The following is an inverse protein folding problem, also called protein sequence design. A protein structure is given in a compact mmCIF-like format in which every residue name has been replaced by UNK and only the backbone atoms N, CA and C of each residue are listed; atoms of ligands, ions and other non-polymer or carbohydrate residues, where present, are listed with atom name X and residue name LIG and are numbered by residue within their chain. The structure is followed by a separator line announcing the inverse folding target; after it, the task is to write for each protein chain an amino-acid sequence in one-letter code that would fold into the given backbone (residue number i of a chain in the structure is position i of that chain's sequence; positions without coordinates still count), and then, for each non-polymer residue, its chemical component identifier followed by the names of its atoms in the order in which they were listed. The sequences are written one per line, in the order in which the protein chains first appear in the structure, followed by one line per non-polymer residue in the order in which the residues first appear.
data_IF_129660876963
#
_entry.id   IF_129660876963
#
_cell.length_a   1.000
_cell.length_b   1.000
_cell.length_c   1.000
_cell.angle_alpha   90.00
_cell.angle_beta   90.00
_cell.angle_gamma   90.00
#
_symmetry.space_group_name_H-M   'P 1'
#
loop_
_entity.id
_entity.type
_entity.pdbx_description
1 polymer ?
#
# COMPACT_ATOMS: atom_id res chain seq x y z
N UNK A 1 -2.33 -26.96 12.52
CA UNK A 1 -1.32 -26.24 11.96
C UNK A 1 -1.58 -24.85 12.68
N UNK A 2 -0.34 -24.05 12.85
CA UNK A 2 -0.12 -23.03 13.59
C UNK A 2 0.45 -21.83 13.37
N UNK A 3 1.07 -22.09 11.48
CA UNK A 3 1.85 -21.08 10.85
C UNK A 3 1.36 -20.70 10.12
N UNK A 4 1.55 -19.23 9.76
CA UNK A 4 0.78 -18.80 8.51
C UNK A 4 2.19 -18.01 7.53
N UNK A 5 2.42 -17.93 6.46
CA UNK A 5 3.39 -18.25 5.14
C UNK A 5 3.07 -16.98 4.04
N UNK A 6 3.69 -16.25 4.28
CA UNK A 6 3.65 -15.13 3.59
C UNK A 6 4.85 -15.37 2.36
N UNK A 7 4.35 -15.70 1.45
CA UNK A 7 5.10 -15.87 0.12
C UNK A 7 5.06 -14.39 -1.14
N UNK A 8 5.68 -13.24 -0.91
CA UNK A 8 5.21 -12.07 -1.49
C UNK A 8 7.01 -11.73 -1.94
N UNK A 9 6.87 -12.06 -3.42
CA UNK A 9 8.16 -11.74 -3.70
C UNK A 9 8.97 -10.42 -4.21
N UNK A 10 7.39 -9.76 -3.97
CA UNK A 10 7.70 -8.02 -4.18
C UNK A 10 7.48 -7.19 -3.24
N UNK A 11 7.09 -8.16 -1.88
CA UNK A 11 6.41 -7.67 -0.80
C UNK A 11 4.84 -7.25 -0.85
N UNK A 12 4.00 -6.93 0.38
CA UNK A 12 2.63 -6.75 0.30
C UNK A 12 2.52 -5.59 0.72
N UNK A 13 1.63 -4.51 0.83
CA UNK A 13 1.35 -3.51 1.76
C UNK A 13 0.43 -3.55 2.98
N UNK A 14 0.67 -3.22 3.74
CA UNK A 14 0.11 -3.13 5.27
C UNK A 14 -1.71 -3.73 5.42
N UNK A 15 -2.28 -2.60 4.24
CA UNK A 15 -3.72 -2.87 4.29
C UNK A 15 -3.93 -4.58 3.62
N UNK A 16 -3.17 -4.98 2.22
CA UNK A 16 -3.11 -6.48 1.59
C UNK A 16 -3.09 -7.08 2.69
N UNK A 17 -2.19 -6.60 3.52
CA UNK A 17 -1.99 -8.16 4.86
C UNK A 17 -3.07 -8.38 5.99
N UNK A 18 -3.65 -6.57 6.17
CA UNK A 18 -5.32 -6.85 7.12
C UNK A 18 -6.25 -7.51 6.36
N UNK A 19 -6.36 -6.95 5.23
CA UNK A 19 -7.61 -8.03 4.04
C UNK A 19 -6.85 -9.34 4.18
N UNK A 20 -5.91 -9.88 4.06
CA UNK A 20 -5.44 -11.48 3.71
C UNK A 20 -5.53 -12.03 5.37
N UNK A 21 -4.94 -11.42 6.76
CA UNK A 21 -5.54 -11.86 7.84
C UNK A 21 -6.77 -11.44 8.23
N UNK A 22 -7.93 -10.89 8.03
CA UNK A 22 -9.75 -11.12 7.89
C UNK A 22 -10.03 -12.52 7.03
N UNK A 23 -9.28 -12.51 6.01
CA UNK A 23 -10.05 -13.38 5.12
C UNK A 23 -9.14 -14.90 5.93
N UNK A 24 -8.25 -14.76 6.48
CA UNK A 24 -7.68 -16.01 7.04
C UNK A 24 -8.40 -16.17 8.46
N UNK A 25 -9.53 -15.69 9.05
CA UNK A 25 -10.14 -15.45 10.28
C UNK A 25 -10.09 -14.71 11.18
N UNK A 26 -9.39 -13.65 10.79
CA UNK A 26 -8.90 -12.54 11.92
C UNK A 26 -10.15 -11.73 12.19
N UNK A 27 -10.64 -11.12 13.45
CA UNK A 27 -11.76 -10.10 13.52
C UNK A 27 -11.27 -8.98 13.19
N UNK A 28 -11.75 -8.77 12.64
CA UNK A 28 -11.79 -6.98 12.17
C UNK A 28 -11.89 -6.19 13.30
N UNK A 29 -13.47 -6.42 14.40
CA UNK A 29 -13.62 -5.39 15.03
C UNK A 29 -12.70 -5.55 16.31
N UNK A 30 -12.44 -6.33 16.66
CA UNK A 30 -11.15 -6.63 17.61
C UNK A 30 -10.23 -5.65 17.17
N UNK A 31 -9.59 -5.89 15.84
CA UNK A 31 -8.48 -4.65 15.21
C UNK A 31 -8.86 -3.41 15.49
N UNK A 32 -10.14 -3.14 14.86
CA UNK A 32 -10.58 -1.27 15.73
C UNK A 32 -10.39 -1.40 16.94
N UNK A 33 -10.76 -2.22 17.79
CA UNK A 33 -10.78 -1.78 18.90
C UNK A 33 -9.46 -1.31 20.00
N UNK A 34 -8.45 -2.38 19.47
CA UNK A 34 -7.31 -2.47 19.86
C UNK A 34 -6.42 -0.79 19.07
N UNK A 35 -6.75 -0.45 17.99
CA UNK A 35 -6.06 0.91 17.20
C UNK A 35 -6.72 1.86 18.15
N UNK A 36 -8.21 1.85 18.66
CA UNK A 36 -9.15 2.92 19.55
C UNK A 36 -8.54 3.31 20.58
N UNK A 37 -7.51 2.41 21.19
CA UNK A 37 -6.61 2.57 22.07
C UNK A 37 -5.28 3.62 21.80
N UNK A 38 -4.72 3.71 20.60
CA UNK A 38 -3.72 5.00 20.11
C UNK A 38 -4.38 6.39 20.47
N UNK A 39 -6.01 6.41 20.24
CA UNK A 39 -6.49 7.87 20.50
C UNK A 39 -6.67 8.99 19.45
N UNK A 40 -6.38 8.00 18.08
CA UNK A 40 -6.80 8.41 16.79
C UNK A 40 -8.14 8.62 15.38
N UNK A 41 -8.98 8.39 16.51
CA UNK A 41 -10.38 8.42 16.42
C UNK A 41 -10.54 9.24 15.05
N UNK A 42 -10.18 10.37 15.50
CA UNK A 42 -10.51 11.72 14.80
C UNK A 42 -9.81 11.99 13.65
N UNK A 43 -9.09 11.02 12.74
CA UNK A 43 -7.44 11.37 12.41
C UNK A 43 -7.61 10.09 10.58
N UNK A 44 -8.75 9.15 10.92
CA UNK A 44 -9.33 7.86 9.81
C UNK A 44 -9.94 7.38 10.33
N UNK A 45 -10.63 6.87 9.12
CA UNK A 45 -11.82 6.13 9.08
C UNK A 45 -11.36 4.37 8.73
N UNK A 46 -11.89 3.00 9.13
CA UNK A 46 -11.27 1.68 8.62
C UNK A 46 -12.47 1.47 7.66
N UNK A 47 -12.47 0.79 6.59
CA UNK A 47 -13.42 0.34 5.41
C UNK A 47 -12.59 -1.04 5.32
N UNK A 48 -13.73 -2.10 5.72
CA UNK A 48 -13.38 -3.29 4.57
C UNK A 48 -14.09 -3.87 4.22
N UNK A 49 -14.04 -4.47 2.74
CA UNK A 49 -15.12 -5.04 1.95
C UNK A 49 -14.93 -6.24 1.48
N UNK A 50 -16.14 -7.27 1.09
CA UNK A 50 -15.13 -8.17 0.07
C UNK A 50 -15.50 -7.98 -1.55
N UNK A 51 -14.23 -7.71 -2.20
CA UNK A 51 -14.06 -7.64 -3.38
C UNK A 51 -13.88 -8.91 -4.66
N UNK A 52 -14.11 -8.77 -5.64
CA UNK A 52 -13.83 -9.52 -6.33
C UNK A 52 -12.77 -8.74 -8.00
N UNK A 53 -11.82 -9.35 -7.80
CA UNK A 53 -10.79 -9.23 -8.45
C UNK A 53 -10.13 -9.76 -9.33
N UNK A 54 -9.93 -9.93 -10.65
CA UNK A 54 -9.42 -10.63 -12.04
C UNK A 54 -9.96 -12.56 -11.73
N UNK A 55 -11.59 -12.56 -11.25
CA UNK A 55 -12.00 -13.61 -10.67
C UNK A 55 -11.68 -13.90 -8.96
N UNK A 56 -11.02 -13.25 -8.61
CA UNK A 56 -10.35 -13.93 -6.67
C UNK A 56 -11.19 -12.79 -5.62
N UNK A 57 -11.87 -13.17 -5.17
CA UNK A 57 -12.53 -13.05 -3.88
C UNK A 57 -11.30 -12.55 -3.00
N UNK A 58 -11.25 -11.52 -2.38
CA UNK A 58 -10.65 -10.93 -1.53
C UNK A 58 -11.39 -10.04 -0.34
N UNK A 59 -10.84 -9.71 0.54
CA UNK A 59 -11.23 -8.23 1.70
C UNK A 59 -10.22 -7.97 0.93
N UNK A 60 -11.34 -6.30 0.92
CA UNK A 60 -9.91 -4.78 0.34
C UNK A 60 -9.81 -3.87 2.00
N UNK A 61 -9.01 -3.91 2.76
CA UNK A 61 -8.86 -2.82 3.37
C UNK A 61 -8.19 -1.91 3.37
N UNK A 62 -9.50 -0.40 3.37
CA UNK A 62 -9.39 0.75 3.23
C UNK A 62 -8.89 1.20 4.90
N UNK A 63 -7.44 1.99 4.61
CA UNK A 63 -7.61 3.43 5.54
C UNK A 63 -7.77 4.81 5.07
N UNK A 64 -9.06 5.10 5.57
CA UNK A 64 -9.45 6.53 4.72
C UNK A 64 -9.03 7.69 5.59
N UNK A 65 -8.69 8.42 5.30
CA UNK A 65 -8.01 9.83 6.25
C UNK A 65 -9.18 11.04 6.30
N UNK A 66 -9.31 11.32 7.48
CA UNK A 66 -10.43 12.32 7.80
C UNK A 66 -9.60 13.93 7.31
N UNK A 67 -10.60 15.10 6.76
CA UNK A 67 -9.51 15.67 6.03
C UNK A 67 -9.61 17.18 6.79
N UNK A 68 -9.29 16.81 8.70
CA UNK A 68 -8.97 17.68 9.32
C UNK A 68 -7.79 17.44 9.83
N UNK A 69 -6.51 16.71 9.29
CA UNK A 69 -5.32 17.20 9.51
C UNK A 69 -5.04 17.67 7.64
N UNK A 70 -4.14 18.92 8.03
CA UNK A 70 -3.62 19.94 6.93
C UNK A 70 -3.58 19.53 5.81
N UNK A 71 -3.99 19.53 4.47
CA UNK A 71 -2.84 19.38 3.69
C UNK A 71 -1.60 19.82 3.80
N UNK A 72 -0.32 18.06 4.07
CA UNK A 72 0.61 18.80 3.19
C UNK A 72 0.38 17.42 1.80
N UNK A 73 0.45 18.08 1.05
CA UNK A 73 0.02 17.99 -0.27
C UNK A 73 1.85 16.61 -0.48
N UNK A 74 1.55 15.04 -0.38
CA UNK A 74 2.91 14.53 -0.49
C UNK A 74 2.98 14.34 -2.24
N UNK A 75 2.76 15.77 -2.96
CA UNK A 75 3.68 15.76 -4.29
C UNK A 75 4.78 15.26 -4.44
N UNK A 76 4.99 13.95 -4.31
CA UNK A 76 5.85 13.59 -5.16
C UNK A 76 5.76 14.43 -6.33
N UNK A 77 6.30 15.46 -6.26
CA UNK A 77 6.70 16.69 -7.87
C UNK A 77 8.01 15.28 -8.16
N UNK A 78 8.05 14.55 -9.29
CA UNK A 78 8.69 13.66 -10.26
C UNK A 78 9.14 15.10 -11.07
N UNK A 79 10.37 15.91 -10.55
CA UNK A 79 11.46 16.47 -11.22
C UNK A 79 12.46 15.96 -11.38
N UNK A 80 12.73 15.59 -12.69
CA UNK A 80 13.33 14.36 -12.86
C UNK A 80 13.04 13.86 -14.38
N UNK A 81 12.52 14.65 -15.18
CA UNK A 81 12.74 14.15 -16.58
C UNK A 81 14.20 13.97 -16.87
N UNK A 82 14.42 12.98 -16.92
CA UNK A 82 15.87 12.25 -17.31
C UNK A 82 15.69 12.27 -18.96
N UNK A 83 15.89 13.09 -19.63
CA UNK A 83 16.47 13.59 -20.70
C UNK A 83 17.48 12.66 -20.96
N UNK A 84 17.80 11.51 -21.25
CA UNK A 84 19.14 11.10 -21.79
C UNK A 84 19.72 12.00 -23.61
N UNK A 85 19.82 12.69 -23.00
CA UNK A 85 20.63 13.32 -24.32
C UNK A 85 22.32 12.23 -24.71
N UNK A 86 21.75 11.67 -25.73
CA UNK A 86 22.53 10.77 -26.00
C UNK A 86 23.97 11.48 -26.92
N UNK A 87 25.01 11.98 -25.93
CA UNK A 87 25.64 12.15 -26.92
C UNK A 87 26.82 11.23 -27.29
N UNK A 88 26.51 11.24 -28.51
CA UNK A 88 27.48 10.57 -29.59
C UNK A 88 28.36 10.59 -29.11
N UNK A 89 29.40 9.48 -28.76
CA UNK A 89 30.67 9.15 -28.25
C UNK A 89 31.20 8.68 -29.53
N UNK A 90 31.68 9.48 -31.18
CA UNK A 90 32.39 8.87 -31.69
C UNK A 90 33.89 8.40 -31.28
N UNK A 91 33.82 7.22 -31.67
CA UNK A 91 34.96 6.52 -31.28
C UNK A 91 35.37 6.40 -32.67
N UNK A 92 36.79 6.70 -32.62
CA UNK A 92 37.33 6.70 -34.17
C UNK A 92 38.25 5.13 -33.52
N UNK A 93 38.09 4.20 -34.62
CA UNK A 93 39.03 3.71 -34.79
C UNK A 93 39.64 3.42 -36.17
N UNK A 94 40.79 3.56 -36.37
CA UNK A 94 41.88 3.04 -36.97
C UNK A 94 42.30 1.87 -37.33
N UNK A 95 41.80 1.64 -38.60
CA UNK A 95 42.58 0.37 -39.65
C UNK A 95 43.00 0.69 -40.95
#
# INVERSE_FOLDING_TARGET
MKTLYFDCFSGISGDMVLGALIDAGADPILLEAELKKLQLEDEYELKWKKIVKNGITSTKFDVVLLKNTSQSEFSHKNDGEHKHDHVEHHHEHSH
#
